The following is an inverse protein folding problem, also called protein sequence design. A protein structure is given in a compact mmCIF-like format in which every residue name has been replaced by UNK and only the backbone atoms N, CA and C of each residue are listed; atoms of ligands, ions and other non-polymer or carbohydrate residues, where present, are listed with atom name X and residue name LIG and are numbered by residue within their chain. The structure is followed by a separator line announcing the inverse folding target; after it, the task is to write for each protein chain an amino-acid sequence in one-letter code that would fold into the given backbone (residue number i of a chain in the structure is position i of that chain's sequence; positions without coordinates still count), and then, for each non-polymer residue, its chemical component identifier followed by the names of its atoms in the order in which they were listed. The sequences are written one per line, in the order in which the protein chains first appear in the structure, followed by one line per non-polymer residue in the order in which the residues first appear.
data_IF_557686213204
#
_entry.id   IF_557686213204
#
_cell.length_a   1.000
_cell.length_b   1.000
_cell.length_c   1.000
_cell.angle_alpha   90.00
_cell.angle_beta   90.00
_cell.angle_gamma   90.00
#
_symmetry.space_group_name_H-M   'P 1'
#
loop_
_entity.id
_entity.type
_entity.pdbx_description
1 polymer ?
#
# COMPACT_ATOMS: atom_id res chain seq x y z
N UNK A 1 13.80 10.13 5.85
CA UNK A 1 13.82 11.00 6.89
C UNK A 1 13.11 11.80 6.76
N UNK A 2 13.61 12.87 5.89
CA UNK A 2 12.99 14.58 6.14
C UNK A 2 11.35 14.82 6.32
N UNK A 3 10.42 14.09 6.03
CA UNK A 3 9.43 14.04 6.19
C UNK A 3 9.08 13.36 7.64
N UNK A 4 9.51 12.41 8.01
CA UNK A 4 9.28 12.36 9.80
C UNK A 4 10.24 13.45 10.63
N UNK A 5 11.27 13.68 10.34
CA UNK A 5 11.82 14.87 11.27
C UNK A 5 10.96 16.43 11.13
N UNK A 6 10.26 16.59 9.85
CA UNK A 6 9.52 18.06 9.95
C UNK A 6 7.85 17.71 9.91
N UNK A 7 7.66 16.72 9.99
CA UNK A 7 6.17 16.48 10.27
C UNK A 7 5.60 15.33 11.45
N UNK A 8 6.72 14.86 12.06
CA UNK A 8 6.76 13.68 13.14
C UNK A 8 5.71 12.61 13.25
N UNK A 9 5.12 12.59 14.07
CA UNK A 9 4.28 11.35 13.82
C UNK A 9 3.06 11.46 12.45
N UNK A 10 3.08 12.64 11.89
CA UNK A 10 1.82 12.47 10.48
C UNK A 10 2.91 12.04 9.51
N UNK A 11 4.71 12.76 9.40
CA UNK A 11 5.15 12.09 8.58
C UNK A 11 5.09 10.44 8.53
N UNK A 12 5.55 9.98 9.76
CA UNK A 12 5.60 8.27 9.86
C UNK A 12 4.26 8.27 9.05
N UNK A 13 3.13 8.38 9.75
CA UNK A 13 2.24 8.01 8.81
C UNK A 13 1.77 8.48 6.87
N UNK A 14 2.24 9.26 6.78
CA UNK A 14 2.47 9.55 5.14
C UNK A 14 3.01 8.36 4.52
N UNK A 15 5.09 7.93 5.62
CA UNK A 15 5.63 7.04 4.86
C UNK A 15 5.10 5.77 4.91
N UNK A 16 4.18 5.53 5.71
CA UNK A 16 3.76 3.87 5.99
C UNK A 16 2.68 3.84 5.03
N UNK A 17 2.06 5.07 4.58
CA UNK A 17 0.90 5.15 3.80
C UNK A 17 1.03 4.87 2.73
N UNK A 18 1.96 5.44 2.21
CA UNK A 18 2.72 5.62 0.63
C UNK A 18 3.41 4.67 0.27
N UNK A 19 4.25 3.81 1.18
CA UNK A 19 5.00 2.37 1.26
C UNK A 19 3.98 1.65 0.59
N UNK A 20 2.66 1.05 1.61
CA UNK A 20 1.90 0.56 1.85
C UNK A 20 0.75 0.57 0.45
N UNK A 21 0.58 1.74 -0.43
CA UNK A 21 -0.01 1.93 -1.08
C UNK A 21 0.78 1.30 -2.85
N UNK A 22 1.97 1.42 -2.44
CA UNK A 22 3.32 1.19 -3.76
C UNK A 22 3.31 -0.30 -3.89
N UNK A 23 1.81 -1.07 -4.30
CA UNK A 23 1.79 -2.34 -4.57
C UNK A 23 2.93 -2.59 -5.39
N UNK A 24 2.75 -1.90 -6.68
CA UNK A 24 3.57 -2.30 -8.25
C UNK A 24 5.38 -2.05 -7.53
N UNK A 25 5.52 -1.15 -7.19
CA UNK A 25 7.33 -0.71 -6.76
C UNK A 25 7.21 -0.95 -4.86
N UNK A 26 7.42 -2.07 -4.40
CA UNK A 26 7.43 -2.60 -2.95
C UNK A 26 8.76 -1.52 -2.28
N UNK A 27 8.31 -1.00 -1.60
CA UNK A 27 9.20 0.19 -1.17
C UNK A 27 9.23 -0.59 0.19
N UNK A 28 10.66 -0.40 0.92
CA UNK A 28 11.11 -0.89 1.94
C UNK A 28 10.50 0.25 3.23
N UNK A 29 9.78 0.94 3.43
CA UNK A 29 9.25 1.51 4.27
C UNK A 29 9.14 1.03 5.41
N UNK A 30 9.07 -0.27 5.77
CA UNK A 30 9.30 -0.54 7.42
C UNK A 30 10.76 -0.59 7.85
N UNK A 31 11.83 -0.37 7.28
CA UNK A 31 13.22 -0.06 7.67
C UNK A 31 13.59 1.34 7.74
N UNK A 32 12.67 2.26 7.15
CA UNK A 32 12.96 3.93 7.43
C UNK A 32 12.00 3.77 8.78
N UNK A 33 10.80 2.85 8.63
CA UNK A 33 10.35 3.29 10.43
C UNK A 33 11.14 3.18 11.58
N UNK A 34 11.56 1.97 11.73
CA UNK A 34 12.72 1.12 12.07
C UNK A 34 13.80 2.10 12.93
N UNK A 35 14.16 3.00 11.76
CA UNK A 35 14.92 4.35 11.70
C UNK A 35 14.72 5.08 12.88
N UNK A 36 13.31 5.42 13.14
CA UNK A 36 13.00 6.21 13.46
C UNK A 36 12.84 5.52 15.27
N UNK A 37 12.63 4.73 15.78
CA UNK A 37 13.04 4.06 16.97
C UNK A 37 13.29 4.80 18.14
N UNK A 38 14.66 5.43 17.59
CA UNK A 38 15.08 6.25 18.93
C UNK A 38 15.10 7.45 18.42
N UNK A 39 14.45 8.26 17.94
CA UNK A 39 14.00 9.87 17.69
C UNK A 39 12.49 9.91 18.18
N UNK A 40 11.84 8.52 18.63
CA UNK A 40 10.49 8.85 18.92
C UNK A 40 9.49 8.09 19.34
N UNK A 41 8.19 8.68 20.25
CA UNK A 41 7.60 7.40 21.93
C UNK A 41 7.38 6.23 20.79
N UNK A 42 7.88 5.14 21.07
CA UNK A 42 7.75 3.48 20.37
C UNK A 42 6.34 3.83 19.79
N UNK A 43 5.42 3.78 21.08
CA UNK A 43 3.81 3.48 21.37
C UNK A 43 3.53 4.58 19.73
N UNK A 44 3.69 5.73 19.72
CA UNK A 44 2.93 6.73 18.96
C UNK A 44 3.13 5.90 17.77
N UNK A 45 4.72 6.17 16.97
CA UNK A 45 5.31 5.32 15.90
C UNK A 45 4.49 3.79 15.43
N UNK A 46 3.97 3.51 16.05
CA UNK A 46 3.54 1.50 16.01
C UNK A 46 2.02 2.14 15.99
N UNK A 47 1.00 3.46 16.20
CA UNK A 47 -0.06 3.66 15.93
C UNK A 47 -0.08 4.57 14.36
N UNK A 48 0.78 5.41 14.51
CA UNK A 48 0.80 6.36 13.36
C UNK A 48 1.20 5.51 12.29
N UNK A 49 2.03 4.52 12.15
CA UNK A 49 2.25 3.53 11.43
C UNK A 49 1.53 2.36 11.17
N UNK A 50 0.87 1.98 11.92
CA UNK A 50 -0.35 0.91 11.65
C UNK A 50 -1.63 1.45 11.25
N UNK A 51 -1.83 2.77 11.62
CA UNK A 51 -2.90 3.22 10.81
C UNK A 51 -2.76 4.07 9.18
N UNK A 52 -1.19 4.21 8.76
CA UNK A 52 -1.14 4.67 7.94
C UNK A 52 -1.10 3.11 6.82
N UNK A 53 -0.66 2.40 7.33
CA UNK A 53 -0.06 1.02 6.51
C UNK A 53 -1.47 0.42 5.86
N UNK A 54 -2.34 0.54 7.58
CA UNK A 54 -3.78 -0.18 7.63
C UNK A 54 -4.59 0.27 5.82
N UNK A 55 -5.00 1.41 6.25
CA UNK A 55 -5.30 2.26 5.17
C UNK A 55 -4.74 1.84 3.72
N UNK A 56 -3.41 1.77 3.78
CA UNK A 56 -2.88 1.90 2.29
C UNK A 56 -2.82 0.42 1.98
N UNK A 57 -2.71 -0.38 3.00
CA UNK A 57 -3.07 -1.94 2.60
C UNK A 57 -4.93 -2.20 1.95
N UNK A 58 -5.45 -1.63 2.73
CA UNK A 58 -7.36 -1.47 2.62
C UNK A 58 -7.31 -0.76 1.22
N UNK A 59 -6.52 0.69 0.78
CA UNK A 59 -6.84 0.88 -1.16
C UNK A 59 -6.03 -0.20 -1.62
N UNK A 60 -5.05 -1.08 -1.58
CA UNK A 60 -4.77 -1.78 -1.89
C UNK A 60 -5.45 -3.13 -2.29
N UNK A 61 -6.29 -3.25 -1.49
CA UNK A 61 -7.27 -4.94 -1.46
C UNK A 61 -8.19 -4.22 -2.56
N UNK A 62 -9.06 -2.96 -2.32
CA UNK A 62 -10.22 -2.19 -2.81
C UNK A 62 -9.63 -2.16 -4.43
N UNK A 63 -8.35 -2.06 -4.61
CA UNK A 63 -7.86 -1.79 -6.42
C UNK A 63 -7.73 -3.28 -6.65
N UNK A 64 -7.45 -4.35 -6.10
CA UNK A 64 -7.31 -5.63 -6.31
C UNK A 64 -8.34 -6.09 -6.86
N UNK A 65 -9.00 -6.27 -5.46
CA UNK A 65 -10.53 -6.41 -5.83
C UNK A 65 -11.15 -5.89 -7.01
N UNK A 66 -11.50 -4.97 -7.37
CA UNK A 66 -11.72 -4.03 -8.54
C UNK A 66 -11.20 -4.36 -9.99
N UNK A 67 -10.38 -4.55 -9.89
CA UNK A 67 -9.48 -5.05 -10.66
C UNK A 67 -10.22 -6.47 -11.22
N UNK A 68 -10.28 -7.15 -9.94
CA UNK A 68 -10.42 -8.84 -10.61
C UNK A 68 -11.97 -8.41 -11.38
N UNK A 69 -12.89 -7.75 -11.04
CA UNK A 69 -14.10 -7.67 -11.72
C UNK A 69 -14.03 -7.58 -13.35
N UNK A 70 -12.96 -6.71 -13.22
CA UNK A 70 -12.69 -5.75 -14.26
C UNK A 70 -12.36 -6.61 -15.52
N UNK A 71 -11.06 -7.36 -14.99
CA UNK A 71 -10.16 -8.19 -15.76
C UNK A 71 -11.28 -9.18 -15.97
N UNK A 72 -11.55 -10.22 -15.33
CA UNK A 72 -12.80 -11.60 -15.38
C UNK A 72 -13.77 -11.20 -16.56
N UNK A 73 -14.25 -9.72 -17.02
CA UNK A 73 -15.08 -10.11 -17.97
C UNK A 73 -14.41 -9.64 -19.91
N UNK A 74 -13.36 -9.53 -19.67
CA UNK A 74 -11.86 -9.13 -20.45
C UNK A 74 -11.73 -10.70 -20.77
N UNK A 75 -11.48 -11.51 -19.82
CA UNK A 75 -11.02 -12.81 -19.88
C UNK A 75 -12.12 -13.76 -20.58
N UNK A 76 -13.26 -13.68 -20.15
CA UNK A 76 -14.73 -14.29 -20.77
C UNK A 76 -14.70 -13.91 -22.34
N UNK A 77 -14.53 -12.72 -22.48
CA UNK A 77 -14.59 -12.16 -24.32
C UNK A 77 -13.37 -13.46 -24.71
N UNK A 78 -12.58 -13.35 -24.37
CA UNK A 78 -10.90 -13.69 -25.21
C UNK A 78 -11.33 -15.33 -25.39
N UNK A 79 -11.57 -15.57 -24.36
CA UNK A 79 -12.11 -17.11 -24.61
C UNK A 79 -12.88 -17.45 -25.21
N UNK A 80 -13.96 -16.55 -25.16
CA UNK A 80 -15.06 -16.85 -26.28
C UNK A 80 -15.26 -16.27 -28.12
N UNK A 81 -13.64 -15.53 -28.30
CA UNK A 81 -13.29 -15.43 -28.91
C UNK A 81 -12.35 -16.57 -29.87
N UNK A 82 -11.91 -17.38 -28.40
CA UNK A 82 -10.70 -18.22 -29.27
C UNK A 82 -11.73 -19.51 -29.49
N UNK A 83 -12.74 -19.77 -28.80
CA UNK A 83 -13.81 -20.73 -29.05
C UNK A 83 -14.62 -20.58 -30.43
N UNK A 84 -14.65 -19.21 -30.82
CA UNK A 84 -15.23 -19.38 -32.37
C UNK A 84 -14.02 -19.46 -33.76
N UNK A 85 -12.68 -19.08 -33.09
CA UNK A 85 -11.84 -19.08 -33.91
C UNK A 85 -11.53 -20.37 -34.52
N UNK A 86 -11.50 -21.39 -33.40
CA UNK A 86 -11.03 -22.91 -33.78
C UNK A 86 -11.78 -23.74 -33.50
#
# INVERSE_FOLDING_TARGET
MNLAVQYGYLGIFLISLIGAVSIFFPLPYTVVIFALGDAFEPVWIAVAAGVGSGIGEFSGYVLGFGGRKAISGRYERKMEFLGRVF
#
